data_IF_499526996744
#
_entry.id   IF_499526996744
#
_cell.length_a   1.000
_cell.length_b   1.000
_cell.length_c   1.000
_cell.angle_alpha   90.00
_cell.angle_beta   90.00
_cell.angle_gamma   90.00
#
_symmetry.space_group_name_H-M   'P 1'
#
loop_
_entity.id
_entity.type
_entity.pdbx_description
1 polymer ?
#
# COMPACT_ATOMS: atom_id res chain seq x y z
N UNK A 1 -20.76 -3.24 19.06
CA UNK A 1 -19.66 -4.40 18.72
C UNK A 1 -20.00 -3.71 16.96
N UNK A 2 -18.61 -2.76 16.81
CA UNK A 2 -18.95 -2.81 15.30
C UNK A 2 -18.52 -4.14 14.27
N UNK A 3 -19.35 -4.12 13.08
CA UNK A 3 -18.61 -5.12 12.78
C UNK A 3 -17.91 -4.83 11.19
N UNK A 4 -17.27 -4.05 11.39
CA UNK A 4 -16.03 -3.47 10.58
C UNK A 4 -14.95 -4.84 9.76
N UNK A 5 -15.23 -5.03 9.03
CA UNK A 5 -13.75 -6.06 7.98
C UNK A 5 -12.35 -5.19 8.51
N UNK A 6 -11.77 -6.31 8.79
CA UNK A 6 -10.01 -5.40 9.21
C UNK A 6 -8.97 -6.72 8.62
N UNK A 7 -8.13 -6.43 7.44
CA UNK A 7 -7.92 -7.28 6.77
C UNK A 7 -6.06 -6.80 6.70
N UNK A 8 -4.78 -7.46 6.06
CA UNK A 8 -3.84 -7.47 5.81
C UNK A 8 -3.19 -6.39 6.75
N UNK A 9 -1.98 -7.03 7.22
CA UNK A 9 -1.38 -6.10 8.42
C UNK A 9 0.01 -5.75 8.16
N UNK A 10 0.74 -4.95 7.99
CA UNK A 10 2.25 -4.68 8.41
C UNK A 10 2.94 -3.96 8.84
N UNK A 11 3.96 -4.66 9.43
CA UNK A 11 4.77 -4.00 10.61
C UNK A 11 5.76 -3.20 10.28
N UNK A 12 6.62 -2.38 10.86
CA UNK A 12 7.50 -1.38 10.40
C UNK A 12 8.97 -2.58 10.75
N UNK A 13 10.04 -2.84 10.75
CA UNK A 13 11.24 -3.55 10.43
C UNK A 13 11.65 -3.59 12.11
N UNK A 14 11.41 -2.18 12.60
CA UNK A 14 12.06 -1.93 13.99
C UNK A 14 10.69 -2.39 15.25
N UNK A 15 9.46 -2.55 14.45
CA UNK A 15 8.46 -2.71 15.25
C UNK A 15 7.52 -2.25 15.92
N UNK A 16 7.48 -0.73 15.79
CA UNK A 16 6.71 0.24 16.54
C UNK A 16 5.36 0.45 15.51
N UNK A 17 4.90 0.22 14.41
CA UNK A 17 4.55 0.75 14.02
C UNK A 17 3.83 -0.12 13.22
N UNK A 18 2.05 0.03 12.99
CA UNK A 18 1.27 -1.26 12.56
C UNK A 18 0.29 -0.31 11.41
N UNK A 19 0.88 -1.04 10.08
CA UNK A 19 -0.56 -0.43 9.35
C UNK A 19 -1.39 -1.30 9.07
N UNK A 20 -2.58 -1.19 8.74
CA UNK A 20 -3.98 -1.87 8.08
C UNK A 20 -4.79 -1.73 7.87
N UNK A 21 -5.96 -2.18 6.83
CA UNK A 21 -7.11 -1.58 6.72
C UNK A 21 -8.43 -1.78 7.38
N UNK A 22 -9.40 -0.93 7.24
CA UNK A 22 -10.52 -1.14 8.31
C UNK A 22 -11.44 -0.59 7.77
N UNK A 23 -12.66 -1.24 7.35
CA UNK A 23 -13.83 -0.33 6.92
C UNK A 23 -14.87 0.10 8.22
N UNK A 24 -14.24 0.94 9.24
CA UNK A 24 -14.94 1.47 10.42
C UNK A 24 -15.41 2.58 9.79
N UNK A 25 -15.32 3.53 8.88
CA UNK A 25 -15.69 4.68 8.44
C UNK A 25 -16.95 4.61 7.23
N UNK A 26 -17.35 2.89 6.59
CA UNK A 26 -17.82 2.81 5.81
C UNK A 26 -17.51 2.39 4.38
N UNK A 27 -16.42 2.91 4.43
CA UNK A 27 -15.26 1.97 3.43
C UNK A 27 -13.68 1.36 3.73
N UNK A 28 -13.05 0.81 3.11
CA UNK A 28 -11.79 0.18 3.63
C UNK A 28 -10.80 1.65 3.46
N UNK A 29 -9.99 1.99 4.75
CA UNK A 29 -9.37 2.87 4.90
C UNK A 29 -8.03 2.10 5.25
N UNK A 30 -6.60 3.12 5.00
CA UNK A 30 -5.63 2.15 5.70
C UNK A 30 -5.60 3.51 7.00
N UNK A 31 -5.11 2.58 8.23
CA UNK A 31 -4.65 3.30 8.98
C UNK A 31 -3.18 3.18 9.67
N UNK A 32 -2.58 3.35 10.48
CA UNK A 32 -1.70 4.05 11.41
C UNK A 32 -1.37 3.59 12.33
N UNK A 33 -1.10 2.92 13.51
CA UNK A 33 -1.07 2.49 15.14
C UNK A 33 0.25 2.43 15.82
N UNK A 34 0.41 3.06 16.67
CA UNK A 34 1.97 2.43 17.40
C UNK A 34 1.56 1.25 17.88
N UNK A 35 2.49 0.32 17.53
CA UNK A 35 2.85 -0.89 17.90
C UNK A 35 3.83 -1.35 19.26
N UNK A 36 4.03 -2.09 20.44
CA UNK A 36 2.31 -2.86 20.65
C UNK A 36 1.54 -2.13 21.06
N UNK A 37 1.83 -0.92 21.82
CA UNK A 37 0.50 -0.15 22.29
C UNK A 37 -0.20 1.11 21.81
N UNK A 38 -1.21 -0.41 20.81
CA UNK A 38 -2.26 0.27 19.87
C UNK A 38 -2.94 1.44 20.19
N UNK A 39 -3.78 1.21 21.39
CA UNK A 39 -4.64 2.75 22.15
C UNK A 39 -3.83 3.71 22.14
N UNK A 40 -2.54 3.95 22.21
CA UNK A 40 -1.58 5.42 22.28
C UNK A 40 -2.00 6.42 20.69
N UNK A 41 -2.59 6.21 20.18
CA UNK A 41 -2.50 6.84 18.58
C UNK A 41 -3.17 6.04 17.71
N UNK A 42 -4.19 6.92 16.85
CA UNK A 42 -4.43 6.41 15.14
C UNK A 42 -4.40 7.50 14.34
N UNK A 43 -3.75 6.82 13.15
CA UNK A 43 -3.85 7.99 12.16
C UNK A 43 -4.64 7.27 11.00
N UNK A 44 -5.60 8.20 9.98
CA UNK A 44 -5.82 7.67 9.03
C UNK A 44 -5.11 8.35 7.91
N UNK A 45 -4.89 7.26 6.58
CA UNK A 45 -3.65 7.83 5.83
C UNK A 45 -4.20 7.68 4.65
N UNK A 46 -5.57 6.94 3.69
CA UNK A 46 -6.63 7.37 3.02
C UNK A 46 -7.53 7.89 3.43
N UNK A 47 -8.39 8.13 2.02
CA UNK A 47 -9.78 8.76 2.10
C UNK A 47 -10.70 8.53 1.25
N UNK A 48 -10.21 8.01 0.45
CA UNK A 48 -11.10 7.42 -0.87
C UNK A 48 -10.63 6.30 -1.15
N UNK A 49 -10.37 5.16 0.14
CA UNK A 49 -10.29 3.87 0.12
C UNK A 49 -9.04 3.28 -0.05
N UNK A 50 -8.69 2.23 0.73
CA UNK A 50 -6.90 1.53 0.77
C UNK A 50 -7.36 0.73 1.19
N UNK A 51 -6.07 -0.21 0.81
CA UNK A 51 -6.11 -2.00 0.79
C UNK A 51 -4.09 -2.20 0.72
N UNK A 52 -3.88 -2.90 1.60
CA UNK A 52 -2.88 -3.90 1.41
C UNK A 52 -1.72 -3.03 1.70
N UNK A 53 -1.52 -2.46 2.94
CA UNK A 53 -0.33 -1.48 3.16
C UNK A 53 1.13 -2.43 3.47
N UNK A 54 2.10 -2.01 2.85
CA UNK A 54 3.17 -2.65 2.98
C UNK A 54 4.04 -1.32 3.04
N UNK A 55 5.60 -1.46 4.49
CA UNK A 55 6.03 -0.51 4.66
C UNK A 55 7.82 -1.17 3.88
N UNK A 56 8.21 0.00 3.66
CA UNK A 56 9.58 0.11 3.04
C UNK A 56 10.33 1.27 4.01
N UNK A 57 10.84 0.32 5.01
CA UNK A 57 11.56 1.25 6.37
C UNK A 57 12.82 1.82 5.77
N UNK A 58 13.55 1.34 4.53
CA UNK A 58 14.99 2.12 4.14
C UNK A 58 14.64 3.21 3.32
N UNK A 59 13.42 3.80 3.05
CA UNK A 59 12.95 5.06 2.27
C UNK A 59 12.06 5.65 2.95
N UNK A 60 11.76 5.22 4.20
CA UNK A 60 10.64 5.66 5.19
C UNK A 60 9.39 6.01 4.16
N UNK A 61 9.33 4.76 3.56
CA UNK A 61 7.53 5.07 2.66
C UNK A 61 6.64 4.31 3.24
N UNK A 62 5.41 4.10 2.91
CA UNK A 62 4.58 3.57 3.24
C UNK A 62 3.68 3.20 1.68
N UNK A 63 3.21 1.99 1.41
CA UNK A 63 2.86 2.42 -0.23
C UNK A 63 1.49 1.52 0.33
N UNK A 64 -0.07 1.41 -0.52
CA UNK A 64 -1.20 0.93 -0.81
C UNK A 64 -1.70 1.20 -1.79
N UNK A 65 -2.51 0.28 -1.81
CA UNK A 65 -3.42 0.35 -2.92
C UNK A 65 -4.73 0.91 -3.28
N UNK A 66 -5.16 2.23 -4.05
CA UNK A 66 -6.10 2.86 -3.76
C UNK A 66 -7.36 2.65 -4.45
N UNK A 67 -8.38 1.95 -3.90
CA UNK A 67 -9.28 1.26 -4.25
C UNK A 67 -9.64 2.20 -5.48
N UNK A 68 -10.56 3.72 -5.13
CA UNK A 68 -11.04 4.48 -6.45
C UNK A 68 -9.76 5.14 -7.66
N UNK A 69 -9.17 4.99 -7.72
CA UNK A 69 -7.81 5.61 -8.22
C UNK A 69 -7.11 4.24 -9.09
N UNK A 70 -7.62 2.66 -8.60
CA UNK A 70 -6.82 2.03 -8.47
C UNK A 70 -5.21 1.71 -9.44
N UNK A 71 -4.60 2.67 -8.07
CA UNK A 71 -3.06 3.12 -8.13
C UNK A 71 -2.72 2.31 -7.17
N UNK A 72 -1.07 2.50 -7.04
CA UNK A 72 -0.30 2.12 -5.98
C UNK A 72 0.01 3.86 -5.16
N UNK A 73 -0.17 3.81 -4.66
CA UNK A 73 0.86 4.97 -3.24
C UNK A 73 2.04 5.25 -2.61
N UNK A 74 2.22 6.49 -2.62
CA UNK A 74 3.51 6.45 -1.94
C UNK A 74 2.88 7.22 -0.50
N UNK A 75 3.08 7.23 0.72
CA UNK A 75 3.37 7.58 1.52
C UNK A 75 4.88 8.31 2.41
N UNK A 76 5.42 9.52 2.16
CA UNK A 76 6.68 9.37 3.14
C UNK A 76 6.54 9.90 4.43
N UNK A 77 6.68 9.20 5.46
CA UNK A 77 6.82 9.47 6.65
C UNK A 77 8.18 9.48 7.70
N UNK A 78 7.89 10.54 8.72
CA UNK A 78 8.90 10.57 9.72
C UNK A 78 8.41 10.23 11.11
N UNK A 79 9.80 9.39 11.77
CA UNK A 79 9.03 9.23 12.95
C UNK A 79 9.80 10.28 14.14
N UNK A 80 9.34 10.39 15.17
CA UNK A 80 10.00 10.96 16.29
C UNK A 80 9.25 10.16 17.31
N UNK A 81 10.57 11.08 18.68
CA UNK A 81 9.65 10.39 19.91
C UNK A 81 9.51 11.96 21.08
N UNK A 82 8.57 12.31 21.46
CA UNK A 82 7.97 13.08 22.35
C UNK A 82 9.36 12.97 23.60
N UNK A 83 8.75 14.07 24.41
CA UNK A 83 9.30 14.51 25.77
C UNK A 83 9.16 13.43 26.51
N UNK A 84 8.21 12.53 26.64
CA UNK A 84 7.99 11.64 27.65
C UNK A 84 7.97 9.80 26.64
N UNK A 85 8.33 9.92 26.19
CA UNK A 85 9.08 9.09 24.87
C UNK A 85 8.32 8.29 24.13
N UNK A 86 7.13 8.48 24.02
CA UNK A 86 6.16 8.18 23.23
C UNK A 86 6.61 8.48 21.71
N UNK A 87 6.34 7.41 20.91
CA UNK A 87 6.74 7.49 19.40
C UNK A 87 5.45 8.27 18.80
N UNK A 88 5.80 9.26 17.77
CA UNK A 88 4.92 10.09 16.91
C UNK A 88 5.12 9.98 15.53
N UNK A 89 4.56 9.93 14.44
CA UNK A 89 4.52 9.48 12.78
C UNK A 89 3.84 11.26 12.73
N UNK A 90 4.94 11.76 11.79
CA UNK A 90 4.41 12.94 10.63
C UNK A 90 4.64 11.73 9.39
N UNK A 91 3.21 12.14 8.24
CA UNK A 91 2.66 11.28 7.31
C UNK A 91 2.33 12.85 6.45
N UNK A 92 2.90 12.27 5.26
CA UNK A 92 2.95 13.64 4.26
C UNK A 92 1.38 12.93 3.25
N UNK A 93 0.91 13.77 2.47
CA UNK A 93 -0.08 13.42 1.75
C UNK A 93 0.54 12.19 0.60
N UNK A 94 -0.79 11.63 0.47
CA UNK A 94 -0.66 10.31 -0.30
C UNK A 94 -0.32 10.89 -1.83
N UNK A 95 0.87 10.48 -2.66
CA UNK A 95 1.26 10.24 -3.87
C UNK A 95 0.65 8.91 -4.77
N UNK A 96 0.21 8.93 -5.75
CA UNK A 96 0.34 8.06 -7.04
C UNK A 96 1.70 7.53 -7.03
N UNK A 97 1.96 6.52 -7.49
CA UNK A 97 2.95 5.90 -8.02
C UNK A 97 3.27 5.37 -9.55
N UNK A 98 1.69 4.47 -9.79
CA UNK A 98 1.74 4.27 -11.01
C UNK A 98 0.45 3.29 -10.81
N UNK A 99 -0.78 3.58 -11.85
CA UNK A 99 -1.94 3.18 -12.17
C UNK A 99 -1.82 1.48 -12.78
N UNK A 100 -2.76 0.44 -11.47
CA UNK A 100 -2.70 -0.82 -11.70
C UNK A 100 -4.15 -1.34 -12.47
N UNK A 101 -4.65 -0.56 -13.27
CA UNK A 101 -6.50 -0.83 -14.25
C UNK A 101 -5.59 -2.00 -14.72
N UNK A 102 -4.79 -2.43 -15.53
CA UNK A 102 -4.37 -3.01 -16.64
C UNK A 102 -4.61 -4.87 -15.82
N UNK A 103 -4.32 -4.48 -14.43
CA UNK A 103 -3.72 -5.72 -13.37
C UNK A 103 -5.20 -6.23 -12.78
N UNK A 104 -6.14 -7.36 -13.13
CA UNK A 104 -7.24 -7.87 -12.53
C UNK A 104 -7.12 -8.55 -11.31
N UNK A 105 -7.15 -7.83 -9.54
CA UNK A 105 -6.74 -8.48 -8.29
C UNK A 105 -7.80 -9.40 -8.04
N UNK A 106 -7.76 -10.45 -7.68
CA UNK A 106 -8.88 -10.94 -6.36
C UNK A 106 -9.21 -10.46 -5.50
N UNK A 107 -10.20 -9.89 -4.76
CA UNK A 107 -10.71 -9.34 -4.00
C UNK A 107 -10.24 -10.36 -2.30
N UNK A 108 -9.45 -11.34 -2.48
CA UNK A 108 -9.05 -12.53 -1.03
C UNK A 108 -7.68 -12.36 -1.45
N UNK A 109 -7.28 -11.67 -0.50
CA UNK A 109 -5.89 -11.42 -0.03
C UNK A 109 -4.90 -10.22 -0.88
N UNK A 110 -3.97 -9.77 -0.37
CA UNK A 110 -2.92 -9.36 -1.21
C UNK A 110 -2.58 -9.35 -2.49
N UNK A 111 -2.37 -8.75 -3.76
CA UNK A 111 -1.89 -9.72 -4.82
C UNK A 111 -0.53 -9.29 -5.44
N UNK A 112 -0.44 -8.35 -4.46
CA UNK A 112 0.66 -7.51 -4.50
C UNK A 112 2.36 -7.23 -3.72
N UNK A 113 3.22 -7.59 -4.16
CA UNK A 113 4.31 -7.32 -3.05
C UNK A 113 5.28 -6.39 -3.34
N UNK A 114 6.42 -5.57 -2.83
CA UNK A 114 7.22 -4.74 -2.32
C UNK A 114 9.04 -5.47 -2.25
N UNK A 115 9.79 -5.37 -2.96
CA UNK A 115 11.41 -5.93 -2.20
C UNK A 115 11.98 -5.08 -2.57
N UNK A 116 12.26 -4.27 -1.14
CA UNK A 116 13.14 -3.54 -0.76
C UNK A 116 14.83 -3.56 -1.37
N UNK A 117 14.91 -4.29 -1.32
CA UNK A 117 16.56 -4.63 -1.55
C UNK A 117 16.53 -4.89 -3.55
N UNK A 118 15.78 -4.68 -4.21
CA UNK A 118 15.82 -5.05 -5.81
C UNK A 118 15.01 -3.61 -5.91
N UNK A 119 14.18 -2.80 -5.35
CA UNK A 119 12.97 -2.00 -5.53
C UNK A 119 12.28 -2.14 -6.58
N UNK A 120 11.49 -3.10 -6.37
CA UNK A 120 10.73 -3.85 -7.29
C UNK A 120 9.11 -4.27 -6.92
N UNK A 121 8.41 -3.84 -7.62
CA UNK A 121 6.63 -4.16 -7.13
C UNK A 121 6.44 -5.59 -8.59
N UNK A 122 6.09 -6.66 -7.19
CA UNK A 122 5.64 -7.70 -7.81
C UNK A 122 3.71 -7.88 -7.77
N UNK A 123 3.92 -8.46 -8.90
CA UNK A 123 2.18 -8.62 -9.18
C UNK A 123 1.84 -10.26 -9.37
N UNK A 124 0.44 -10.39 -8.77
CA UNK A 124 -0.06 -11.86 -9.14
C UNK A 124 -1.31 -11.06 -10.32
N UNK A 125 -1.17 -11.57 -11.35
CA UNK A 125 -2.15 -11.88 -12.40
C UNK A 125 -3.08 -12.42 -12.20
N UNK A 126 -4.40 -12.63 -12.12
CA UNK A 126 -5.25 -13.66 -12.66
C UNK A 126 -5.41 -13.41 -14.09
N UNK A 127 -5.19 -14.33 -14.99
CA UNK A 127 -5.37 -14.12 -16.34
C UNK A 127 -6.91 -14.58 -16.67
N UNK A 128 -7.57 -13.32 -16.99
CA UNK A 128 -9.31 -13.17 -17.54
C UNK A 128 -8.94 -13.28 -19.13
N UNK A 129 -8.61 -14.37 -19.82
CA UNK A 129 -9.16 -14.56 -20.75
C UNK A 129 -9.87 -16.01 -20.79
N UNK A 130 -11.15 -15.63 -21.41
CA UNK A 130 -12.85 -16.53 -21.53
C UNK A 130 -12.21 -17.89 -21.77
N UNK A 131 -11.18 -18.10 -21.80
CA UNK A 131 -10.96 -19.60 -22.66
C UNK A 131 -10.77 -20.76 -21.30
N UNK A 132 -11.87 -21.04 -21.01
CA UNK A 132 -11.66 -22.60 -19.54
C UNK A 132 -11.34 -23.45 -20.30
N UNK A 133 -10.62 -23.70 -21.42
CA UNK A 133 -9.57 -24.72 -21.53
C UNK A 133 -8.57 -25.34 -21.85
N UNK A 134 -7.46 -23.99 -21.03
CA UNK A 134 -6.11 -24.42 -20.94
C UNK A 134 -5.61 -23.46 -19.98
N UNK A 135 -6.02 -23.09 -19.08
CA UNK A 135 -5.05 -22.21 -18.51
C UNK A 135 -5.54 -22.20 -16.45
N UNK A 136 -6.56 -23.46 -16.64
CA UNK A 136 -6.25 -23.85 -14.75
C UNK A 136 -5.29 -23.92 -14.12
N UNK A 137 -4.78 -22.97 -13.85
CA UNK A 137 -3.29 -22.87 -12.27
C UNK A 137 -2.41 -22.22 -13.19
N UNK A 138 -2.01 -21.15 -14.71
CA UNK A 138 -1.02 -20.40 -14.25
C UNK A 138 -1.36 -19.31 -13.87
N UNK A 139 -0.30 -19.08 -12.96
CA UNK A 139 -0.38 -17.48 -12.15
C UNK A 139 0.52 -16.96 -13.03
N UNK A 140 0.66 -15.80 -13.58
CA UNK A 140 1.67 -14.71 -13.73
C UNK A 140 1.96 -13.77 -12.72
N UNK A 141 3.17 -13.62 -13.02
CA UNK A 141 3.85 -12.46 -12.04
C UNK A 141 4.54 -11.56 -13.28
N UNK A 142 3.86 -10.50 -12.62
CA UNK A 142 4.50 -9.27 -13.40
C UNK A 142 5.60 -7.98 -12.66
N UNK A 143 6.44 -8.13 -12.52
CA UNK A 143 7.32 -7.35 -12.27
C UNK A 143 7.74 -6.06 -12.99
N UNK A 144 7.33 -4.48 -11.72
CA UNK A 144 7.70 -3.78 -12.56
C UNK A 144 9.16 -3.21 -11.77
N UNK A 145 9.65 -3.48 -12.47
CA UNK A 145 11.02 -2.75 -12.13
C UNK A 145 11.28 -1.40 -13.46
N UNK A 146 12.54 -0.60 -12.45
CA UNK A 146 12.76 0.93 -13.05
C UNK A 146 11.27 1.63 -12.99
N UNK A 147 10.14 1.55 -12.16
CA UNK A 147 9.20 2.20 -12.25
C UNK A 147 9.51 3.77 -12.10
N UNK A 148 10.79 4.15 -11.28
CA UNK A 148 11.25 5.86 -11.77
C UNK A 148 11.40 6.42 -12.66
N UNK A 149 11.73 5.43 -13.98
CA UNK A 149 12.14 5.92 -15.09
C UNK A 149 10.48 6.00 -15.96
N UNK A 150 9.61 5.24 -15.52
CA UNK A 150 8.66 5.37 -16.10
C UNK A 150 7.72 6.35 -15.61
N UNK A 151 7.57 7.37 -14.82
CA UNK A 151 7.02 8.08 -14.50
C UNK A 151 8.11 9.39 -14.77
N UNK A 152 9.02 9.58 -15.37
CA UNK A 152 9.83 10.39 -15.87
C UNK A 152 9.43 10.47 -17.15
N UNK A 153 8.61 9.29 -18.11
CA UNK A 153 8.16 9.46 -19.36
C UNK A 153 6.82 9.86 -19.44
N UNK A 154 6.11 9.51 -18.62
CA UNK A 154 4.51 10.32 -18.86
C UNK A 154 4.54 11.65 -17.80
N UNK A 155 5.18 12.47 -17.29
CA UNK A 155 5.21 13.37 -16.65
C UNK A 155 5.41 14.79 -18.21
N UNK A 156 4.19 15.45 -18.13
CA UNK A 156 4.45 16.33 -19.14
C UNK A 156 6.00 16.91 -19.07
N UNK A 157 6.47 17.57 -19.82
CA UNK A 157 7.36 18.37 -19.80
C UNK A 157 6.85 19.82 -18.94
N UNK A 158 7.12 20.12 -17.62
CA UNK A 158 6.67 21.80 -17.16
C UNK A 158 7.58 22.32 -17.95
N UNK A 159 6.94 22.71 -19.19
CA UNK A 159 7.47 23.99 -20.03
C UNK A 159 7.48 25.15 -19.22
N UNK A 160 8.75 25.85 -19.32
CA UNK A 160 9.16 27.33 -18.88
C UNK A 160 8.38 28.32 -19.71
#
# INVERSE_FOLDING_TARGET
LSNSAHGDVSLTSDNKWIAYYSSETGSDEIYIRPYPDISSGKWQVSRDGGRWPIWNDDESKLYFWALGSQEIMSVDYRTTQDQLGRNLINLESPQPLFNTSEYRFSPSGRPWDYSATLDEFVFVENPIDGSLEETAGRIQLHVIEDWFEELGSLAPAAGL
#
